data_IF_899797897931
#
_entry.id   IF_899797897931
#
_cell.length_a   1.000
_cell.length_b   1.000
_cell.length_c   1.000
_cell.angle_alpha   90.00
_cell.angle_beta   90.00
_cell.angle_gamma   90.00
#
_symmetry.space_group_name_H-M   'P 1'
#
loop_
_entity.id
_entity.type
_entity.pdbx_description
1 polymer ?
#
# COMPACT_ATOMS: atom_id res chain seq x y z
N UNK A 1 -11.17 24.53 9.08
CA UNK A 1 -10.87 23.78 10.26
C UNK A 1 -10.48 22.74 10.27
N UNK A 2 -10.41 21.81 9.22
CA UNK A 2 -10.32 20.32 8.78
C UNK A 2 -8.97 20.59 8.52
N UNK A 3 -8.58 21.09 7.63
CA UNK A 3 -7.24 21.31 7.19
C UNK A 3 -5.85 21.74 8.22
N UNK A 4 -6.58 22.30 9.12
CA UNK A 4 -5.50 22.40 10.50
C UNK A 4 -5.39 21.83 11.42
N UNK A 5 -6.99 20.94 11.52
CA UNK A 5 -6.76 19.44 12.67
C UNK A 5 -5.96 18.29 11.98
N UNK A 6 -6.15 18.41 10.28
CA UNK A 6 -5.19 17.07 9.79
C UNK A 6 -3.95 17.65 9.52
N UNK A 7 -3.65 18.81 9.62
CA UNK A 7 -2.07 19.42 9.81
C UNK A 7 -1.43 18.87 10.66
N UNK A 8 -2.05 19.14 11.96
CA UNK A 8 -2.05 18.67 13.27
C UNK A 8 -1.32 17.70 13.94
N UNK A 9 -2.21 16.99 12.79
CA UNK A 9 -2.24 15.16 13.10
C UNK A 9 -1.12 14.88 12.10
N UNK A 10 -0.80 15.30 10.94
CA UNK A 10 0.20 14.78 10.25
C UNK A 10 1.76 15.40 10.49
N UNK A 11 1.74 16.85 11.21
CA UNK A 11 2.63 16.68 12.04
C UNK A 11 3.11 15.88 13.00
N UNK A 12 2.62 15.70 13.85
CA UNK A 12 2.27 15.12 15.07
C UNK A 12 2.63 13.36 14.80
N UNK A 13 2.08 12.69 13.75
CA UNK A 13 2.42 11.51 13.35
C UNK A 13 3.50 11.51 12.23
N UNK A 14 4.17 12.54 11.82
CA UNK A 14 5.63 12.87 11.16
C UNK A 14 6.64 12.66 12.03
N UNK A 15 6.54 13.51 13.31
CA UNK A 15 7.54 13.45 14.26
C UNK A 15 7.86 11.79 15.16
N UNK A 16 6.67 11.02 14.98
CA UNK A 16 6.39 10.09 15.74
C UNK A 16 7.24 8.67 14.64
N UNK A 17 6.96 9.11 13.15
CA UNK A 17 7.52 7.73 12.43
C UNK A 17 8.90 8.37 12.21
N UNK A 18 9.44 9.45 12.10
CA UNK A 18 10.62 9.67 12.47
C UNK A 18 11.62 9.12 13.60
N UNK A 19 10.67 9.55 15.02
CA UNK A 19 11.16 8.46 16.02
C UNK A 19 11.22 7.30 16.59
N UNK A 20 10.60 6.31 15.95
CA UNK A 20 10.11 4.77 15.54
C UNK A 20 11.56 4.76 14.71
N UNK A 21 11.55 5.29 13.59
CA UNK A 21 12.89 5.01 12.95
C UNK A 21 14.29 5.11 13.17
N UNK A 22 14.34 5.77 14.21
CA UNK A 22 15.58 5.87 15.01
C UNK A 22 16.05 5.18 15.69
N UNK A 23 15.25 4.43 16.43
CA UNK A 23 15.53 3.28 17.58
C UNK A 23 13.93 2.38 17.43
N UNK A 24 13.91 1.70 16.08
CA UNK A 24 12.88 0.78 15.80
C UNK A 24 13.05 -0.73 16.64
N UNK A 25 13.78 -0.74 17.97
CA UNK A 25 14.22 -2.38 18.37
C UNK A 25 12.86 -2.30 19.04
N UNK A 26 12.53 -1.28 20.03
CA UNK A 26 11.20 -1.60 20.99
C UNK A 26 10.01 -1.96 20.10
N UNK A 27 9.91 -1.15 19.29
CA UNK A 27 8.51 -1.41 18.34
C UNK A 27 8.18 -2.71 17.66
N UNK A 28 9.82 -3.33 17.06
CA UNK A 28 9.68 -4.54 16.28
C UNK A 28 9.43 -5.65 17.29
N UNK A 29 10.18 -5.77 18.60
CA UNK A 29 9.69 -6.87 19.32
C UNK A 29 8.35 -6.51 19.65
N UNK A 30 7.58 -5.31 19.88
CA UNK A 30 6.36 -5.61 20.19
C UNK A 30 5.79 -6.16 19.56
N UNK A 31 5.90 -5.50 17.84
CA UNK A 31 5.28 -6.23 17.12
C UNK A 31 5.39 -7.69 17.01
N UNK A 32 6.34 -8.00 17.03
CA UNK A 32 6.81 -9.90 17.18
C UNK A 32 6.19 -10.39 18.13
N UNK A 33 6.24 -9.98 19.42
CA UNK A 33 5.47 -10.40 20.46
C UNK A 33 3.73 -10.53 19.72
N UNK A 34 3.14 -9.13 19.86
CA UNK A 34 1.96 -9.52 19.42
C UNK A 34 1.16 -10.78 18.05
N UNK A 35 2.43 -10.55 17.47
CA UNK A 35 1.84 -11.28 16.23
C UNK A 35 2.16 -13.06 16.22
N UNK A 36 3.48 -12.81 17.59
CA UNK A 36 2.97 -14.77 18.35
C UNK A 36 2.15 -14.93 19.50
N UNK A 37 1.58 -13.73 19.76
CA UNK A 37 0.61 -14.07 21.02
C UNK A 37 -1.02 -14.25 20.07
N UNK A 38 -1.30 -14.12 19.07
CA UNK A 38 -1.58 -13.80 18.15
C UNK A 38 -2.22 -15.52 17.86
N UNK A 39 -0.87 -15.57 16.67
CA UNK A 39 -0.97 -16.82 15.78
C UNK A 39 -0.72 -18.05 16.62
N UNK A 40 -0.60 -18.19 18.12
CA UNK A 40 0.06 -19.75 18.61
C UNK A 40 -0.36 -20.79 17.98
N UNK A 41 -1.75 -20.47 18.44
CA UNK A 41 -3.03 -21.35 18.36
C UNK A 41 -3.50 -21.43 16.99
N UNK A 42 -3.01 -21.19 15.96
CA UNK A 42 -3.49 -21.54 14.48
C UNK A 42 -2.09 -22.71 13.96
N UNK A 43 -3.01 -23.35 12.96
CA UNK A 43 -2.12 -24.70 12.50
C UNK A 43 -0.59 -23.89 12.45
N UNK A 44 -0.74 -23.29 11.64
CA UNK A 44 0.45 -22.95 12.00
C UNK A 44 1.42 -22.63 12.93
N UNK A 45 0.96 -22.03 14.04
CA UNK A 45 1.22 -22.14 15.31
C UNK A 45 2.00 -23.15 15.98
N UNK A 46 1.21 -23.69 15.93
CA UNK A 46 1.09 -25.32 16.59
C UNK A 46 2.16 -26.29 15.87
N UNK A 47 2.34 -26.30 14.27
CA UNK A 47 3.32 -26.82 13.73
C UNK A 47 4.86 -26.26 14.30
N UNK A 48 4.71 -25.18 14.33
CA UNK A 48 6.25 -24.49 15.09
C UNK A 48 6.30 -24.00 16.47
N UNK A 49 5.14 -24.55 17.28
CA UNK A 49 5.34 -24.89 18.88
C UNK A 49 5.10 -23.06 18.59
N UNK A 50 4.68 -21.83 18.63
CA UNK A 50 5.00 -20.42 18.61
C UNK A 50 4.77 -19.98 19.86
N UNK A 51 3.76 -20.83 21.02
CA UNK A 51 3.97 -20.68 22.24
C UNK A 51 5.11 -20.97 23.30
N UNK A 52 6.05 -21.48 22.77
CA UNK A 52 7.64 -21.60 23.49
C UNK A 52 8.48 -20.47 22.56
N UNK A 53 8.07 -19.81 21.78
CA UNK A 53 8.72 -18.74 21.13
C UNK A 53 8.73 -17.64 22.17
N UNK A 54 10.05 -17.10 23.16
CA UNK A 54 10.32 -15.83 23.82
C UNK A 54 10.81 -14.89 23.32
N UNK A 55 11.67 -14.82 22.09
CA UNK A 55 12.85 -14.50 21.48
C UNK A 55 12.80 -14.39 20.34
N UNK A 56 13.51 -13.48 19.56
CA UNK A 56 14.23 -13.51 18.38
C UNK A 56 14.66 -14.89 18.11
N UNK A 57 15.64 -14.98 19.15
CA UNK A 57 16.28 -16.48 18.98
C UNK A 57 15.91 -17.23 18.85
N UNK A 58 14.40 -17.46 19.45
CA UNK A 58 13.37 -18.50 19.45
C UNK A 58 12.75 -18.81 18.23
N UNK A 59 12.40 -17.67 17.69
CA UNK A 59 11.45 -17.29 16.37
C UNK A 59 12.34 -18.09 15.29
N UNK A 60 13.50 -17.52 15.01
CA UNK A 60 14.49 -17.88 13.75
C UNK A 60 14.29 -19.30 14.08
N UNK A 61 14.88 -19.96 15.18
CA UNK A 61 14.72 -21.27 15.07
C UNK A 61 13.45 -22.02 15.15
N UNK A 62 12.33 -21.25 15.15
CA UNK A 62 11.16 -22.60 14.82
C UNK A 62 10.44 -22.18 14.15
N UNK A 63 10.84 -20.87 12.93
CA UNK A 63 10.15 -20.92 11.91
C UNK A 63 11.60 -19.91 10.90
N UNK A 64 12.18 -21.20 10.24
CA UNK A 64 13.37 -21.26 9.49
C UNK A 64 13.13 -19.96 7.99
N UNK A 65 13.55 -19.82 7.26
CA UNK A 65 13.66 -18.92 6.20
C UNK A 65 12.85 -19.46 5.28
N UNK A 66 11.72 -19.17 4.65
CA UNK A 66 10.68 -19.85 3.35
C UNK A 66 10.41 -19.00 2.23
N UNK A 67 10.91 -19.49 0.70
CA UNK A 67 10.01 -18.90 0.31
C UNK A 67 8.44 -19.36 -0.06
N UNK A 68 7.56 -18.96 -1.11
CA UNK A 68 5.94 -19.19 -1.06
C UNK A 68 5.29 -20.60 -1.18
N UNK A 69 6.90 -21.61 -1.50
CA UNK A 69 6.09 -23.43 -2.01
C UNK A 69 5.73 -23.97 -0.64
N UNK A 70 7.15 -22.94 0.31
CA UNK A 70 7.42 -23.78 1.36
C UNK A 70 5.49 -23.36 2.21
N UNK A 71 5.31 -22.22 1.77
CA UNK A 71 4.39 -21.42 2.92
C UNK A 71 2.58 -22.04 2.26
N UNK A 72 2.56 -22.69 0.87
CA UNK A 72 1.67 -22.57 0.17
C UNK A 72 0.58 -23.35 0.50
N UNK A 73 0.95 -24.47 1.20
CA UNK A 73 -0.14 -25.63 1.86
C UNK A 73 -1.39 -25.24 2.78
N UNK A 74 -0.01 -24.04 3.30
CA UNK A 74 -1.35 -23.07 4.52
C UNK A 74 -1.98 -22.34 3.90
N UNK A 75 -1.38 -21.64 2.85
CA UNK A 75 -2.62 -20.57 2.16
C UNK A 75 -3.72 -21.49 1.66
N UNK A 76 -3.20 -22.51 0.73
CA UNK A 76 -4.99 -23.17 0.05
C UNK A 76 -5.65 -23.67 0.80
N UNK A 77 -5.04 -24.21 1.94
CA UNK A 77 -6.14 -24.51 3.24
C UNK A 77 -7.00 -23.29 3.07
N UNK A 78 -6.30 -22.31 4.17
CA UNK A 78 -7.06 -20.83 4.39
C UNK A 78 -7.75 -20.40 2.77
N UNK A 79 -7.56 -20.71 2.17
CA UNK A 79 -8.20 -19.92 0.57
C UNK A 79 -9.78 -20.93 0.72
N UNK A 80 -9.09 -22.29 1.03
CA UNK A 80 -10.50 -23.26 0.58
C UNK A 80 -11.36 -23.33 1.80
N UNK A 81 -10.89 -22.19 2.77
CA UNK A 81 -12.13 -22.02 3.55
C UNK A 81 -12.10 -22.65 5.24
N UNK A 82 -10.65 -23.34 5.70
CA UNK A 82 -10.16 -23.59 6.75
C UNK A 82 -10.02 -22.65 7.72
N UNK A 83 -10.84 -22.20 8.47
CA UNK A 83 -10.07 -21.04 9.93
C UNK A 83 -8.46 -21.47 10.96
N UNK A 84 -8.25 -20.26 11.53
CA UNK A 84 -6.92 -20.64 12.04
C UNK A 84 -6.14 -21.54 11.62
N UNK A 85 -5.32 -20.95 10.26
CA UNK A 85 -4.57 -22.10 9.42
C UNK A 85 -3.65 -21.13 9.64
N UNK A 86 -3.42 -19.52 8.79
CA UNK A 86 -2.07 -19.14 8.71
C UNK A 86 -2.11 -18.04 9.79
N UNK A 87 -3.39 -17.46 10.14
CA UNK A 87 -3.99 -16.47 11.21
C UNK A 87 -5.39 -16.69 12.04
N UNK A 88 -5.99 -16.14 12.70
CA UNK A 88 -6.64 -16.39 13.37
C UNK A 88 -8.20 -16.32 12.79
N UNK A 89 -9.09 -17.18 12.52
CA UNK A 89 -10.41 -16.90 11.88
C UNK A 89 -10.20 -17.31 10.42
N UNK A 90 -10.89 -16.87 9.70
CA UNK A 90 -11.16 -16.71 8.11
C UNK A 90 -10.61 -15.69 7.76
N UNK A 91 -9.55 -16.09 6.41
CA UNK A 91 -8.90 -15.17 5.49
C UNK A 91 -9.80 -14.75 4.25
N UNK A 92 -10.56 -13.89 4.34
CA UNK A 92 -11.80 -13.77 3.65
C UNK A 92 -11.37 -13.03 2.19
N UNK A 93 -9.88 -12.54 2.00
CA UNK A 93 -9.74 -11.86 0.89
C UNK A 93 -8.11 -12.40 0.53
N UNK A 94 -7.68 -12.58 -1.05
CA UNK A 94 -6.65 -13.11 -1.30
C UNK A 94 -5.79 -12.33 -2.42
N UNK A 95 -4.71 -11.47 -2.62
CA UNK A 95 -4.66 -10.90 -3.38
C UNK A 95 -3.65 -11.46 -4.43
N UNK A 96 -3.89 -11.54 -5.44
CA UNK A 96 -3.07 -12.46 -6.95
C UNK A 96 -1.85 -11.46 -7.02
N UNK A 97 -0.42 -12.22 -6.73
CA UNK A 97 0.69 -11.88 -7.73
C UNK A 97 1.00 -12.33 -8.57
N UNK A 98 1.45 -11.93 -9.43
CA UNK A 98 2.14 -11.96 -10.82
C UNK A 98 3.54 -12.76 -10.56
N UNK A 99 3.45 -14.17 -10.10
CA UNK A 99 5.02 -14.95 -9.78
C UNK A 99 5.57 -15.57 -11.33
N UNK A 100 6.56 -15.18 -11.27
CA UNK A 100 7.24 -15.98 -12.27
C UNK A 100 7.82 -17.67 -12.09
N UNK A 101 7.66 -18.09 -12.88
CA UNK A 101 7.99 -19.68 -12.88
C UNK A 101 7.07 -21.12 -12.33
N UNK A 102 6.37 -20.66 -11.26
CA UNK A 102 5.53 -21.23 -10.54
C UNK A 102 3.96 -21.13 -10.58
N UNK A 103 3.40 -20.20 -11.17
CA UNK A 103 1.65 -20.11 -11.57
C UNK A 103 1.32 -18.43 -10.75
N UNK A 104 0.34 -18.82 -10.65
CA UNK A 104 -0.34 -17.77 -9.78
C UNK A 104 -0.30 -17.91 -8.75
N UNK A 105 0.61 -16.72 -7.95
CA UNK A 105 0.38 -16.32 -6.12
C UNK A 105 -0.39 -15.99 -5.51
N UNK A 106 -1.36 -16.76 -4.26
CA UNK A 106 -2.22 -16.00 -3.51
C UNK A 106 -1.73 -15.87 -2.64
N UNK A 107 -1.67 -14.49 -2.04
CA UNK A 107 -1.49 -14.02 -0.67
C UNK A 107 -2.60 -13.40 0.17
N UNK A 108 -2.46 -13.94 1.48
CA UNK A 108 -3.80 -13.45 2.34
C UNK A 108 -3.87 -12.40 2.68
N UNK A 109 -5.29 -11.84 2.49
CA UNK A 109 -5.15 -10.04 3.14
C UNK A 109 -5.82 -10.23 4.16
N UNK A 110 -5.28 -10.03 5.38
CA UNK A 110 -5.77 -9.62 6.98
C UNK A 110 -6.55 -8.27 6.93
N UNK A 111 -7.47 -8.35 7.62
CA UNK A 111 -8.32 -7.17 8.33
C UNK A 111 -7.10 -6.06 8.72
N UNK A 112 -6.27 -6.58 9.16
CA UNK A 112 -5.04 -6.31 9.90
C UNK A 112 -4.19 -5.71 8.98
N UNK A 113 -4.42 -6.24 7.84
CA UNK A 113 -3.02 -5.28 6.63
C UNK A 113 -3.90 -4.28 6.51
N UNK A 114 -5.44 -4.52 6.16
CA UNK A 114 -6.09 -3.74 5.21
C UNK A 114 -5.83 -2.28 6.31
N UNK A 115 -6.42 -2.43 7.72
CA UNK A 115 -6.29 -0.87 8.41
C UNK A 115 -4.83 -0.25 8.50
N UNK A 116 -3.67 -1.25 8.35
CA UNK A 116 -2.33 -0.92 8.34
C UNK A 116 -1.95 -0.06 7.13
N UNK A 117 -3.09 -0.19 5.69
CA UNK A 117 -2.68 0.14 4.46
C UNK A 117 -3.64 1.12 4.81
N UNK A 118 -4.27 1.49 5.27
CA UNK A 118 -5.53 3.04 5.94
C UNK A 118 -4.00 3.78 6.58
N UNK A 119 -3.57 3.75 7.65
CA UNK A 119 -2.59 4.17 8.42
C UNK A 119 -1.52 4.22 7.47
N UNK A 120 -0.66 3.52 6.47
CA UNK A 120 0.20 3.98 5.17
C UNK A 120 -0.20 4.82 4.46
N UNK A 121 -1.09 4.73 4.02
CA UNK A 121 -2.17 5.65 3.21
C UNK A 121 -1.93 7.30 3.94
N UNK A 122 -2.23 7.56 5.07
CA UNK A 122 -2.32 9.01 5.75
C UNK A 122 -0.58 9.55 5.93
N UNK A 123 -0.11 8.20 6.08
CA UNK A 123 1.55 8.19 6.73
C UNK A 123 2.11 8.74 5.22
N UNK A 124 2.17 8.12 4.30
CA UNK A 124 2.65 8.87 2.58
C UNK A 124 2.08 10.16 2.92
N UNK A 125 1.01 10.86 3.20
CA UNK A 125 0.63 12.30 2.90
C UNK A 125 1.05 13.00 4.04
N UNK A 126 1.45 12.62 5.27
CA UNK A 126 1.67 13.60 6.28
C UNK A 126 2.39 14.51 5.93
N UNK A 127 3.93 14.10 5.11
CA UNK A 127 5.28 14.99 5.10
C UNK A 127 4.58 16.51 4.32
N UNK A 128 4.04 16.27 3.06
CA UNK A 128 3.61 16.99 2.49
C UNK A 128 2.48 17.89 3.23
N UNK A 129 1.81 17.28 3.90
CA UNK A 129 0.41 18.15 4.87
C UNK A 129 1.60 19.12 5.81
N UNK A 130 2.46 18.43 6.22
CA UNK A 130 3.00 18.92 7.14
C UNK A 130 3.97 20.35 7.08
N UNK A 131 4.57 20.15 5.69
CA UNK A 131 5.37 21.09 4.75
C UNK A 131 4.76 22.53 4.74
N UNK A 132 3.28 22.11 4.20
CA UNK A 132 2.39 23.39 3.34
C UNK A 132 1.44 23.27 3.72
N UNK A 133 0.25 24.16 3.31
CA UNK A 133 -0.95 24.49 3.39
C UNK A 133 -2.02 23.88 2.61
N UNK A 134 -2.77 22.40 3.23
CA UNK A 134 -3.21 21.31 2.89
C UNK A 134 -4.50 21.68 2.29
N UNK A 135 -4.79 22.91 1.48
CA UNK A 135 -5.81 22.60 0.74
C UNK A 135 -6.30 21.51 -0.15
N UNK A 136 -5.23 20.84 -0.04
CA UNK A 136 -5.68 19.15 -0.38
C UNK A 136 -6.59 18.55 -0.28
N UNK A 137 -7.22 18.69 0.72
CA UNK A 137 -8.39 17.75 1.23
C UNK A 137 -9.52 18.61 0.92
N UNK A 138 -9.38 19.61 0.17
CA UNK A 138 -11.14 20.74 -0.31
C UNK A 138 -10.99 20.41 -1.53
N UNK A 139 -10.28 19.32 -1.78
CA UNK A 139 -10.34 19.13 -3.69
C UNK A 139 -10.57 17.29 -3.54
N UNK A 140 -10.60 16.86 -5.12
CA UNK A 140 -10.44 15.03 -5.11
C UNK A 140 -8.32 14.93 -5.27
N UNK A 141 -9.43 13.40 -4.85
CA UNK A 141 -7.63 12.49 -4.39
C UNK A 141 -8.18 11.70 -5.93
N UNK A 142 -7.53 11.58 -6.72
CA UNK A 142 -7.42 10.65 -7.75
C UNK A 142 -6.62 9.77 -7.44
N UNK A 143 -6.78 8.34 -7.79
CA UNK A 143 -6.49 7.49 -7.42
C UNK A 143 -6.61 6.24 -8.25
N UNK A 144 -5.37 5.97 -9.46
CA UNK A 144 -5.56 4.77 -10.28
C UNK A 144 -4.65 3.30 -9.79
N UNK A 145 -5.76 2.55 -9.39
CA UNK A 145 -5.35 1.43 -9.03
C UNK A 145 -5.59 0.36 -9.36
N UNK A 146 -5.42 -0.68 -8.99
CA UNK A 146 -5.83 -2.50 -9.92
C UNK A 146 -7.81 -2.01 -9.79
N UNK A 147 -8.27 -3.67 -10.19
CA UNK A 147 -9.18 -3.88 -10.38
C UNK A 147 -10.18 -4.08 -9.09
N UNK A 148 -11.63 -3.41 -9.18
CA UNK A 148 -12.47 -3.68 -7.73
C UNK A 148 -13.32 -4.86 -8.03
N UNK A 149 -13.32 -5.50 -8.96
CA UNK A 149 -14.08 -6.64 -9.71
C UNK A 149 -13.06 -8.33 -9.02
N UNK A 150 -13.82 -8.78 -7.53
CA UNK A 150 -13.12 -9.64 -6.94
C UNK A 150 -14.18 -11.22 -7.45
N UNK A 151 -13.11 -12.05 -7.61
CA UNK A 151 -13.50 -13.21 -8.06
C UNK A 151 -13.66 -13.89 -7.15
N UNK A 152 -14.88 -14.72 -6.50
CA UNK A 152 -15.68 -15.24 -5.28
C UNK A 152 -15.10 -16.92 -5.45
N UNK A 153 -14.24 -17.50 -4.32
CA UNK A 153 -13.76 -18.35 -4.11
C UNK A 153 -14.12 -19.31 -3.28
N UNK A 154 -15.69 -20.00 -2.80
CA UNK A 154 -16.09 -19.98 -1.99
C UNK A 154 -16.52 -19.20 -1.18
N UNK A 155 -16.37 -18.78 0.21
CA UNK A 155 -16.42 -18.12 1.19
C UNK A 155 -15.33 -16.65 1.26
N UNK A 156 -14.66 -16.96 -0.21
CA UNK A 156 -13.56 -16.05 -0.11
C UNK A 156 -13.46 -15.47 -1.28
N UNK A 157 -12.83 -14.35 -1.05
CA UNK A 157 -12.68 -13.36 -2.52
C UNK A 157 -11.04 -13.15 -2.72
N UNK A 158 -11.13 -13.43 -4.03
CA UNK A 158 -9.81 -13.27 -4.99
C UNK A 158 -9.69 -11.90 -5.98
N UNK A 159 -8.82 -10.68 -5.94
CA UNK A 159 -8.52 -10.04 -6.86
C UNK A 159 -7.09 -9.17 -7.04
N UNK A 160 -7.02 -8.00 -7.12
CA UNK A 160 -6.18 -7.13 -6.93
C UNK A 160 -5.57 -6.43 -5.76
N UNK A 161 -4.51 -6.65 -4.99
CA UNK A 161 -4.40 -6.48 -3.55
C UNK A 161 -4.84 -4.53 -3.40
N UNK A 162 -4.32 -3.80 -4.70
CA UNK A 162 -4.89 -2.62 -4.56
C UNK A 162 -6.75 -2.71 -4.74
N UNK A 163 -7.38 -2.98 -5.62
CA UNK A 163 -8.78 -3.24 -5.30
C UNK A 163 -9.35 -3.55 -4.14
N UNK A 164 -8.57 -4.48 -3.28
CA UNK A 164 -9.73 -5.23 -2.23
C UNK A 164 -9.36 -3.90 -1.33
N UNK A 165 -7.69 -3.77 -1.02
CA UNK A 165 -7.93 -2.36 -0.42
C UNK A 165 -9.04 -0.95 -0.32
N UNK A 166 -9.09 -0.34 -1.93
CA UNK A 166 -10.03 0.06 -2.26
C UNK A 166 -11.39 0.39 -1.76
N UNK A 167 -11.42 -1.04 -1.93
CA UNK A 167 -13.00 -1.56 -1.28
C UNK A 167 -13.46 -1.58 0.28
N UNK A 168 -12.60 -0.88 1.05
CA UNK A 168 -12.38 -1.10 2.38
C UNK A 168 -12.14 0.89 2.70
N UNK A 169 -11.84 1.54 1.66
CA UNK A 169 -12.16 2.75 1.74
C UNK A 169 -13.42 3.02 2.51
N UNK A 170 -13.73 3.91 3.90
CA UNK A 170 -14.99 4.48 4.52
C UNK A 170 -15.96 5.31 3.40
N UNK A 171 -17.34 4.98 3.62
CA UNK A 171 -18.57 5.55 2.76
C UNK A 171 -17.50 6.88 2.71
N UNK A 172 -17.58 7.51 3.98
CA UNK A 172 -17.49 9.09 4.53
C UNK A 172 -16.25 9.52 3.41
N UNK A 173 -15.38 8.99 3.46
CA UNK A 173 -14.01 9.52 2.60
C UNK A 173 -14.51 9.25 0.91
N UNK A 174 -15.22 8.38 0.03
CA UNK A 174 -15.48 8.35 -1.02
C UNK A 174 -15.56 9.47 -1.98
N UNK A 175 -16.31 10.36 -0.81
CA UNK A 175 -16.66 11.47 -1.64
C UNK A 175 -15.45 12.47 -1.97
N UNK A 176 -14.13 12.10 -1.44
CA UNK A 176 -13.12 12.70 -2.12
C UNK A 176 -12.03 12.05 -3.09
N UNK A 177 -12.18 10.69 -3.11
CA UNK A 177 -11.93 9.75 -4.05
C UNK A 177 -12.74 10.03 -5.60
N UNK A 178 -11.81 10.28 -6.45
CA UNK A 178 -12.02 9.90 -8.02
C UNK A 178 -11.32 9.13 -8.65
N UNK A 179 -11.56 8.44 -9.81
CA UNK A 179 -13.02 8.80 -10.73
C UNK A 179 -14.37 7.89 -9.72
N UNK A 180 -13.93 7.28 -8.70
CA UNK A 180 -15.06 6.49 -8.18
C UNK A 180 -15.33 5.35 -8.61
N UNK A 181 -16.07 4.38 -7.69
CA UNK A 181 -16.23 2.74 -7.72
C UNK A 181 -16.96 2.33 -9.22
N UNK A 182 -17.38 3.06 -9.84
CA UNK A 182 -17.95 2.67 -11.34
C UNK A 182 -17.31 2.41 -12.19
N UNK A 183 -15.90 3.28 -12.35
CA UNK A 183 -14.99 2.91 -12.86
C UNK A 183 -13.92 2.38 -12.84
N UNK A 184 -13.77 1.98 -11.56
CA UNK A 184 -12.48 0.89 -10.66
C UNK A 184 -12.93 -0.27 -11.25
N UNK A 185 -14.41 -0.34 -11.55
CA UNK A 185 -14.40 -2.09 -11.58
C UNK A 185 -14.94 -2.06 -13.17
N UNK A 186 -14.67 -0.98 -14.24
CA UNK A 186 -14.38 -1.60 -15.65
C UNK A 186 -13.48 -2.57 -16.15
N UNK A 187 -13.84 -3.35 -17.05
CA UNK A 187 -13.56 -4.54 -17.80
C UNK A 187 -11.81 -4.72 -18.11
N UNK A 188 -11.54 -3.29 -19.05
CA UNK A 188 -10.10 -2.78 -19.68
C UNK A 188 -9.82 -1.78 -19.16
N UNK A 189 -8.93 -1.42 -18.98
CA UNK A 189 -7.68 -0.48 -18.66
C UNK A 189 -8.24 0.71 -19.36
N UNK A 190 -8.10 0.84 -20.63
CA UNK A 190 -8.61 1.37 -21.68
C UNK A 190 -10.12 2.44 -21.83
N UNK A 191 -11.60 1.53 -21.07
CA UNK A 191 -12.33 2.47 -20.93
C UNK A 191 -12.08 2.95 -19.67
N UNK A 192 -11.47 2.30 -18.74
CA UNK A 192 -11.11 2.95 -17.08
C UNK A 192 -10.49 3.91 -17.36
N UNK A 193 -9.33 4.46 -17.89
CA UNK A 193 -8.89 5.75 -18.42
C UNK A 193 -9.48 6.50 -19.14
N UNK A 194 -10.09 5.89 -20.47
CA UNK A 194 -10.90 7.44 -20.80
C UNK A 194 -12.23 7.72 -20.21
N UNK A 195 -13.20 6.80 -19.03
CA UNK A 195 -13.83 7.61 -18.33
C UNK A 195 -13.32 8.05 -17.24
N UNK A 196 -12.44 7.84 -16.78
CA UNK A 196 -11.81 8.78 -15.29
C UNK A 196 -11.21 9.98 -15.88
N UNK A 197 -10.76 10.22 -17.56
CA UNK A 197 -10.11 11.44 -18.00
C UNK A 197 -11.50 12.27 -17.98
N UNK A 198 -12.74 11.85 -18.82
CA UNK A 198 -13.83 12.37 -18.90
C UNK A 198 -14.32 12.91 -17.20
N UNK A 199 -14.44 12.32 -16.17
CA UNK A 199 -14.62 12.81 -14.86
C UNK A 199 -13.74 13.90 -14.58
N UNK A 200 -12.59 13.15 -14.55
CA UNK A 200 -11.36 14.48 -13.32
C UNK A 200 -11.37 15.53 -13.98
N UNK A 201 -11.14 15.22 -15.37
CA UNK A 201 -10.75 16.96 -15.64
C UNK A 201 -11.92 17.70 -15.58
N UNK A 202 -13.52 17.93 -15.03
CA UNK A 202 -14.16 18.45 -14.51
C UNK A 202 -14.43 18.37 -13.20
N UNK A 203 -12.72 18.35 -12.54
CA UNK A 203 -13.17 18.22 -11.35
C UNK A 203 -11.65 19.36 -10.33
N UNK A 204 -11.90 19.66 -9.70
CA UNK A 204 -10.76 20.12 -8.70
C UNK A 204 -9.94 18.97 -7.92
N UNK A 205 -8.76 18.31 -8.71
CA UNK A 205 -7.81 17.31 -8.49
C UNK A 205 -6.94 17.96 -7.79
N UNK A 206 -6.42 17.52 -6.58
CA UNK A 206 -5.24 18.34 -5.68
C UNK A 206 -4.30 17.24 -5.48
N UNK A 207 -4.41 16.01 -5.24
CA UNK A 207 -4.13 15.03 -5.12
C UNK A 207 -3.70 13.75 -5.99
N UNK A 208 -2.62 13.45 -6.50
CA UNK A 208 -2.85 12.05 -7.31
C UNK A 208 -2.59 10.91 -6.73
N UNK A 209 -2.51 9.57 -7.42
CA UNK A 209 -1.92 8.78 -6.68
C UNK A 209 -2.24 7.12 -7.47
N UNK A 210 -1.12 6.76 -7.52
CA UNK A 210 -0.92 5.75 -8.14
C UNK A 210 0.22 5.12 -8.95
N UNK A 211 0.51 3.89 -10.05
CA UNK A 211 1.71 3.60 -10.21
C UNK A 211 2.25 4.50 -11.59
N UNK A 212 3.53 5.10 -11.13
CA UNK A 212 4.25 6.16 -12.10
C UNK A 212 3.80 6.27 -13.81
N UNK A 213 3.99 5.07 -14.35
CA UNK A 213 3.79 5.10 -15.59
C UNK A 213 2.50 4.92 -15.75
N UNK A 214 1.27 4.48 -15.58
CA UNK A 214 -0.04 5.20 -15.61
C UNK A 214 -0.48 6.17 -15.38
N UNK A 215 0.36 7.13 -14.43
CA UNK A 215 -0.05 8.24 -14.09
C UNK A 215 0.46 9.39 -15.19
N UNK A 216 1.81 9.14 -16.01
CA UNK A 216 2.20 9.56 -17.16
C UNK A 216 1.01 9.50 -18.16
N UNK A 217 0.94 8.61 -18.47
CA UNK A 217 0.04 8.00 -19.48
C UNK A 217 -1.69 9.02 -19.47
N UNK A 218 -1.94 8.70 -17.93
CA UNK A 218 -3.42 9.55 -18.09
C UNK A 218 -3.21 10.81 -18.15
N UNK A 219 -2.19 11.33 -17.41
CA UNK A 219 -2.02 12.83 -17.46
C UNK A 219 -1.75 13.69 -19.00
N UNK A 220 -1.17 12.42 -20.03
CA UNK A 220 -1.52 12.98 -21.31
C UNK A 220 -2.71 12.59 -22.26
N UNK A 221 -3.56 12.48 -21.19
CA UNK A 221 -4.62 11.53 -22.01
C UNK A 221 -5.97 12.47 -21.59
N UNK A 222 -5.21 13.48 -20.43
CA UNK A 222 -6.53 14.70 -19.63
C UNK A 222 -5.98 15.87 -20.66
N UNK A 223 -4.51 15.80 -20.84
CA UNK A 223 -4.28 16.93 -21.55
C UNK A 223 -4.48 17.00 -23.26
N UNK A 224 -4.41 16.00 -23.84
CA UNK A 224 -5.62 15.23 -25.16
C UNK A 224 -7.15 16.01 -25.24
N UNK A 225 -7.25 15.65 -23.68
CA UNK A 225 -8.74 15.93 -23.85
C UNK A 225 -9.38 17.03 -23.61
N UNK A 226 -8.38 18.05 -22.99
CA UNK A 226 -8.95 19.07 -22.80
C UNK A 226 -8.20 20.37 -23.64
N UNK A 227 -7.28 20.13 -24.59
CA UNK A 227 -6.30 20.66 -25.21
C UNK A 227 -6.16 21.61 -24.35
N UNK A 228 -4.95 21.49 -22.97
CA UNK A 228 -4.17 22.03 -22.00
C UNK A 228 -3.04 22.05 -22.81
N UNK A 229 -1.89 22.95 -22.04
CA UNK A 229 -0.13 22.14 -22.44
C UNK A 229 -0.16 21.70 -20.76
N UNK A 230 -0.78 22.03 -19.59
CA UNK A 230 0.00 21.28 -18.50
C UNK A 230 -1.44 20.90 -17.56
N UNK A 231 -0.86 19.92 -16.55
CA UNK A 231 -2.38 19.83 -15.69
C UNK A 231 -2.21 20.77 -14.50
N UNK A 232 -1.68 21.57 -14.38
CA UNK A 232 -2.01 22.74 -13.60
C UNK A 232 -3.42 23.69 -14.61
N UNK A 233 -2.97 23.61 -15.83
CA UNK A 233 -4.24 24.78 -16.20
C UNK A 233 -5.38 23.63 -16.51
N UNK A 234 -5.46 22.34 -15.94
CA UNK A 234 -6.84 21.46 -15.83
C UNK A 234 -7.18 21.97 -14.20
N UNK A 235 -6.50 21.48 -13.16
CA UNK A 235 -6.10 21.31 -11.65
C UNK A 235 -5.25 22.72 -11.09
N UNK A 236 -5.36 23.48 -11.27
CA UNK A 236 -4.67 24.87 -10.55
C UNK A 236 -4.25 24.47 -9.46
N UNK A 237 -4.96 23.21 -8.56
CA UNK A 237 -4.75 23.11 -6.84
C UNK A 237 -3.98 22.03 -7.04
N UNK A 238 -3.29 21.35 -8.04
CA UNK A 238 -2.75 20.25 -7.90
C UNK A 238 -1.96 20.08 -7.23
N UNK A 239 -1.35 19.24 -5.90
CA UNK A 239 -0.33 19.56 -5.20
C UNK A 239 0.45 18.41 -4.56
N UNK A 240 -0.05 17.35 -4.87
CA UNK A 240 0.81 16.32 -4.34
C UNK A 240 0.41 14.91 -5.46
N UNK A 241 1.66 14.28 -5.89
CA UNK A 241 1.29 13.19 -6.44
C UNK A 241 1.76 12.00 -5.15
N UNK A 242 1.08 10.55 -4.69
CA UNK A 242 1.91 10.13 -3.99
C UNK A 242 1.81 8.41 -5.20
N UNK A 243 3.11 8.17 -4.72
CA UNK A 243 3.45 6.95 -5.76
C UNK A 243 4.39 5.56 -5.00
N UNK A 244 4.03 4.94 -6.08
CA UNK A 244 4.76 3.37 -5.63
C UNK A 244 4.05 2.24 -6.68
N UNK A 245 4.65 1.00 -6.28
CA UNK A 245 4.65 -0.15 -6.86
C UNK A 245 5.63 -0.36 -8.15
N UNK A 246 5.93 0.94 -8.29
CA UNK A 246 7.58 0.85 -9.20
C UNK A 246 8.09 2.02 -9.01
N UNK A 247 9.33 2.24 -9.82
CA UNK A 247 10.55 3.31 -9.45
C UNK A 247 9.88 4.43 -10.01
N UNK A 248 9.65 5.48 -9.53
CA UNK A 248 9.24 6.84 -10.44
C UNK A 248 10.61 7.14 -11.23
N UNK A 249 11.92 7.17 -10.72
CA UNK A 249 12.76 7.72 -11.78
C UNK A 249 12.73 7.73 -13.09
N UNK A 250 12.87 6.50 -14.07
CA UNK A 250 12.56 6.92 -14.97
C UNK A 250 11.22 7.64 -15.83
N UNK A 251 10.19 8.02 -15.17
CA UNK A 251 8.92 8.72 -15.16
C UNK A 251 9.22 10.24 -14.59
N UNK A 252 10.33 10.32 -13.61
CA UNK A 252 10.12 12.06 -12.53
C UNK A 252 10.06 13.20 -14.10
N UNK A 253 10.97 12.91 -14.29
CA UNK A 253 11.33 14.15 -15.42
C UNK A 253 9.73 14.44 -16.38
N UNK A 254 9.43 13.39 -17.08
CA UNK A 254 8.31 13.68 -17.90
C UNK A 254 6.76 13.70 -17.32
N UNK A 255 6.71 13.36 -15.77
CA UNK A 255 5.67 13.46 -15.16
C UNK A 255 5.84 15.10 -14.33
N UNK A 256 6.82 15.89 -14.12
CA UNK A 256 7.08 16.95 -13.62
C UNK A 256 7.29 17.88 -14.87
N UNK A 257 7.42 17.72 -16.09
CA UNK A 257 7.25 18.61 -17.26
C UNK A 257 5.27 18.28 -17.50
N UNK A 258 4.40 17.31 -17.60
CA UNK A 258 3.19 17.73 -17.65
C UNK A 258 2.53 18.53 -16.35
N UNK A 259 3.09 17.76 -14.95
CA UNK A 259 2.24 18.23 -13.85
C UNK A 259 2.89 19.59 -13.63
N UNK A 260 4.02 20.48 -13.35
CA UNK A 260 4.55 21.31 -13.03
C UNK A 260 5.62 20.42 -11.96
N UNK A 261 6.54 21.55 -11.73
CA UNK A 261 8.01 20.61 -10.98
C UNK A 261 7.31 21.25 -9.32
N UNK A 262 6.83 22.24 -9.14
CA UNK A 262 6.49 22.47 -7.79
C UNK A 262 5.47 21.52 -6.94
N UNK A 263 4.58 20.62 -7.95
CA UNK A 263 3.88 19.22 -7.33
C UNK A 263 5.11 18.74 -6.40
N UNK A 264 4.55 18.18 -4.91
CA UNK A 264 5.51 17.36 -4.35
C UNK A 264 5.32 15.67 -4.67
N UNK A 265 6.13 15.06 -4.78
CA UNK A 265 6.09 13.77 -5.18
C UNK A 265 6.98 12.81 -3.86
N UNK A 266 6.05 11.96 -3.65
CA UNK A 266 6.09 11.42 -2.50
C UNK A 266 6.32 10.13 -2.78
N UNK A 267 7.00 8.36 -2.59
CA UNK A 267 7.24 7.22 -2.89
C UNK A 267 6.65 6.80 -1.44
N UNK A 268 6.14 5.61 -1.89
CA UNK A 268 5.71 4.56 -0.96
C UNK A 268 6.10 2.77 -1.05
N UNK A 269 6.53 2.32 -0.20
CA UNK A 269 6.94 0.46 -0.24
C UNK A 269 5.73 -0.08 -0.05
N UNK A 270 4.84 -0.49 -1.16
CA UNK A 270 3.77 -1.39 -0.53
C UNK A 270 4.24 -2.52 -1.28
N UNK A 271 4.01 -3.45 -0.76
CA UNK A 271 3.69 -5.25 -1.58
C UNK A 271 2.43 -5.70 -1.06
N UNK A 272 2.23 -6.52 -1.91
CA UNK A 272 0.85 -7.46 -1.30
C UNK A 272 1.10 -8.08 0.20
N UNK A 273 2.30 -8.87 0.33
CA UNK A 273 2.75 -9.87 1.53
C UNK A 273 2.31 -8.93 2.53
N UNK A 274 2.69 -7.88 2.77
CA UNK A 274 2.76 -6.80 3.73
C UNK A 274 1.94 -5.64 4.01
N UNK A 275 1.37 -5.31 3.13
CA UNK A 275 0.44 -3.78 2.89
C UNK A 275 1.56 -2.60 2.87
N UNK A 276 1.45 -1.37 3.39
CA UNK A 276 2.11 -0.62 3.22
C UNK A 276 3.45 -0.71 4.20
N UNK A 277 4.67 -0.67 3.66
CA UNK A 277 5.86 -1.29 4.30
C UNK A 277 6.75 -0.15 4.99
N UNK A 278 6.70 0.75 4.10
CA UNK A 278 7.34 2.40 3.76
C UNK A 278 7.08 3.60 3.41
N UNK A 279 7.23 4.57 3.63
CA UNK A 279 6.98 5.89 3.07
C UNK A 279 8.01 6.98 3.04
N UNK A 280 8.55 7.79 2.10
CA UNK A 280 9.38 8.64 2.31
C UNK A 280 8.75 9.87 3.16
N UNK A 281 9.97 10.46 3.80
CA UNK A 281 9.51 11.59 4.84
C UNK A 281 9.88 12.77 4.38
N UNK A 282 11.35 12.76 3.29
CA UNK A 282 11.72 14.21 2.51
C UNK A 282 11.52 13.24 0.88
N UNK A 283 11.27 14.54 0.35
CA UNK A 283 11.04 14.49 -1.11
C UNK A 283 12.42 13.96 -1.77
N UNK A 284 13.24 15.24 -0.86
CA UNK A 284 14.61 14.98 -1.71
C UNK A 284 15.67 13.92 -1.34
N UNK A 285 15.04 13.03 -0.53
CA UNK A 285 16.22 11.96 -0.13
C UNK A 285 15.36 10.71 -0.78
N UNK A 286 15.74 9.69 -1.43
CA UNK A 286 15.57 8.97 -2.01
C UNK A 286 15.44 7.70 -1.22
N UNK A 287 15.82 7.69 0.03
CA UNK A 287 15.47 6.74 1.30
C UNK A 287 14.32 7.07 1.58
N UNK A 288 13.59 5.58 2.62
CA UNK A 288 12.26 5.54 2.92
C UNK A 288 12.50 5.38 4.60
N UNK A 289 11.32 6.10 5.18
CA UNK A 289 10.94 5.02 6.25
C UNK A 289 10.42 4.44 6.65
N UNK A 290 10.64 3.02 7.24
CA UNK A 290 9.83 1.56 7.37
C UNK A 290 8.87 1.92 8.42
N UNK A 291 7.83 1.82 8.09
CA UNK A 291 6.74 1.70 9.07
C UNK A 291 6.75 0.08 9.95
N UNK A 292 7.83 0.07 10.90
CA UNK A 292 8.08 -0.47 12.19
C UNK A 292 7.10 -0.77 13.10
N UNK A 293 5.85 -0.08 13.22
CA UNK A 293 4.50 -0.54 14.15
C UNK A 293 3.27 -0.81 13.21
N UNK A 294 3.87 -1.05 12.34
CA UNK A 294 2.26 -1.82 11.53
C UNK A 294 2.06 -3.13 11.48
N UNK A 295 2.41 -4.11 12.63
CA UNK A 295 2.26 -5.46 12.12
C UNK A 295 2.95 -5.98 11.33
N UNK A 296 4.27 -5.67 10.54
CA UNK A 296 5.11 -6.48 10.08
C UNK A 296 6.77 -6.48 10.82
N UNK A 297 7.19 -7.48 11.30
CA UNK A 297 8.51 -8.05 11.48
C UNK A 297 9.36 -8.07 10.61
N UNK A 298 10.38 -7.12 10.56
CA UNK A 298 11.14 -6.93 9.93
C UNK A 298 12.71 -7.57 10.02
N UNK A 299 12.92 -8.10 8.93
CA UNK A 299 14.44 -9.10 9.09
C UNK A 299 14.98 -9.02 7.58
N UNK A 300 16.46 -9.06 8.41
CA UNK A 300 17.15 -8.80 6.46
C UNK A 300 18.13 -9.69 6.01
N UNK A 301 18.12 -10.21 5.46
CA UNK A 301 19.29 -11.37 5.21
C UNK A 301 20.76 -10.73 4.23
N UNK A 302 21.83 -10.85 4.95
CA UNK A 302 23.21 -10.14 3.69
C UNK A 302 22.83 -11.12 2.89
N UNK A 303 22.81 -10.08 1.17
CA UNK A 303 22.63 -10.86 -0.25
C UNK A 303 24.48 -11.74 0.02
N UNK A 304 25.37 -11.83 0.38
CA UNK A 304 26.40 -12.63 0.88
C UNK A 304 26.06 -14.08 1.25
N UNK A 305 24.80 -14.06 1.82
CA UNK A 305 24.06 -15.17 2.62
C UNK A 305 22.76 -16.14 2.23
N UNK A 306 22.41 -15.37 1.29
CA UNK A 306 20.98 -15.60 0.47
C UNK A 306 21.35 -17.05 -0.31
N UNK A 307 22.09 -17.57 -0.50
CA UNK A 307 22.58 -19.35 -1.06
C UNK A 307 22.48 -19.93 0.22
N UNK A 308 22.90 -19.21 1.59
CA UNK A 308 22.68 -20.67 2.49
C UNK A 308 21.33 -20.86 2.78
N UNK A 309 21.33 -22.04 3.40
CA UNK A 309 19.93 -22.79 4.04
C UNK A 309 19.80 -22.09 5.29
N UNK A 310 21.02 -21.61 6.07
CA UNK A 310 19.90 -20.93 7.45
C UNK A 310 21.29 -19.50 7.18
N UNK A 311 20.65 -18.60 6.65
CA UNK A 311 21.81 -17.14 6.65
C UNK A 311 21.62 -16.33 7.91
#
# INVERSE_FOLDING_TARGET
MINAVVRKLAVARLAELRALALDPRDAQERVLNSLLARAYNTVFGRDHALHRVGNHRDWTRAVPLRDYDAVASYFDRARDGEADVCWPGHTRYWAISSGTTSGEKYLPVSMETIRGNKQGGFDAIAPCVAARDPKLFSGRLLFLGGSTKLRKHGENWIGDNTGIITLHIPHLLRRWHTPGQSVAGLPTWEDKIARAVEISSRQDVRMLSGVPSWMVIFSEKVLQHTGKSSLKEVWPNLGLFVHGGMSFGPYRERFLQLAGSDVWCTDTYSASEGGMLGVQDDPEDPGMLPLVDQGVFFEFVPVAELEKDSP
#
